data_IF_272106148920
#
_entry.id   IF_272106148920
#
_cell.length_a   1.000
_cell.length_b   1.000
_cell.length_c   1.000
_cell.angle_alpha   90.00
_cell.angle_beta   90.00
_cell.angle_gamma   90.00
#
_symmetry.space_group_name_H-M   'P 1'
#
loop_
_entity.id
_entity.type
_entity.pdbx_description
1 polymer ?
#
# COMPACT_ATOMS: atom_id res chain seq x y z
N UNK A 1 -1.06 33.58 -5.67
CA UNK A 1 -2.50 32.92 -4.41
C UNK A 1 -3.10 31.96 -4.81
N UNK A 2 -2.59 30.82 -3.42
CA UNK A 2 -3.45 29.74 -4.09
C UNK A 2 -5.06 29.80 -3.04
N UNK A 3 -6.09 29.71 -4.02
CA UNK A 3 -7.02 29.55 -4.33
C UNK A 3 -7.41 28.89 -2.68
N UNK A 4 -8.56 30.17 -1.83
CA UNK A 4 -9.53 29.07 -0.91
C UNK A 4 -9.78 27.77 -0.75
N UNK A 5 -9.77 27.37 -2.71
CA UNK A 5 -10.07 25.97 -2.75
C UNK A 5 -9.42 24.69 -2.25
N UNK A 6 -8.04 25.52 -2.25
CA UNK A 6 -7.23 24.27 -2.34
C UNK A 6 -6.73 24.19 -0.48
N UNK A 7 -6.53 25.19 0.25
CA UNK A 7 -6.96 25.01 1.47
C UNK A 7 -8.02 24.32 2.49
N UNK A 8 -9.00 24.79 1.79
CA UNK A 8 -10.47 23.59 2.32
C UNK A 8 -10.25 22.30 1.35
N UNK A 9 -10.12 21.69 0.60
CA UNK A 9 -9.86 20.81 -0.66
C UNK A 9 -9.52 19.64 0.29
N UNK A 10 -8.53 19.78 1.23
CA UNK A 10 -7.82 18.72 1.96
C UNK A 10 -8.60 18.74 3.07
N UNK A 11 -8.85 19.67 3.57
CA UNK A 11 -9.92 19.34 4.57
C UNK A 11 -11.35 18.15 4.43
N UNK A 12 -12.23 19.00 3.19
CA UNK A 12 -13.16 18.18 2.91
C UNK A 12 -12.73 16.85 2.58
N UNK A 13 -11.63 16.51 1.85
CA UNK A 13 -11.59 15.33 1.41
C UNK A 13 -11.28 14.59 2.33
N UNK A 14 -10.33 15.01 3.30
CA UNK A 14 -10.39 14.05 4.70
C UNK A 14 -11.89 13.71 5.52
N UNK A 15 -12.15 14.52 5.69
CA UNK A 15 -13.90 14.58 5.98
C UNK A 15 -14.75 13.53 4.84
N UNK A 16 -14.77 13.80 3.98
CA UNK A 16 -15.29 12.94 3.01
C UNK A 16 -15.31 11.33 3.38
N UNK A 17 -13.56 11.34 3.02
CA UNK A 17 -13.36 9.78 3.10
C UNK A 17 -13.43 9.32 4.68
N UNK A 18 -13.52 9.69 5.62
CA UNK A 18 -13.97 9.62 6.92
C UNK A 18 -15.32 9.30 7.30
N UNK A 19 -16.09 10.00 6.16
CA UNK A 19 -17.78 9.59 6.35
C UNK A 19 -18.10 8.56 5.35
N UNK A 20 -17.50 8.30 4.14
CA UNK A 20 -17.86 7.52 3.32
C UNK A 20 -16.64 5.84 3.91
N UNK A 21 -16.04 6.27 4.29
CA UNK A 21 -15.33 4.94 4.55
C UNK A 21 -16.71 4.04 5.94
N UNK A 22 -16.82 4.83 6.80
CA UNK A 22 -17.82 3.67 7.60
C UNK A 22 -19.37 3.62 7.19
N UNK A 23 -19.93 4.77 5.67
CA UNK A 23 -21.18 4.33 5.78
C UNK A 23 -20.75 3.21 4.19
N UNK A 24 -19.69 3.82 3.50
CA UNK A 24 -19.21 2.51 2.92
C UNK A 24 -19.41 0.67 3.49
N UNK A 25 -18.69 0.64 4.57
CA UNK A 25 -18.78 -0.29 5.19
C UNK A 25 -19.83 -0.75 6.01
N UNK A 26 -21.03 0.05 5.99
CA UNK A 26 -21.99 -0.49 6.56
C UNK A 26 -22.86 -0.80 5.18
N UNK A 27 -23.08 0.03 4.12
CA UNK A 27 -24.10 -0.65 3.27
C UNK A 27 -23.44 -1.99 2.16
N UNK A 28 -22.67 -2.17 2.65
CA UNK A 28 -21.44 -3.33 1.36
C UNK A 28 -21.47 -4.64 2.98
N UNK A 29 -22.40 -4.59 4.18
CA UNK A 29 -22.39 -5.76 4.88
C UNK A 29 -21.15 -6.09 5.45
N UNK A 30 -19.82 -5.04 5.42
CA UNK A 30 -18.73 -5.40 5.82
C UNK A 30 -18.78 -5.49 7.23
N UNK A 31 -19.66 -5.12 8.30
CA UNK A 31 -19.66 -4.78 9.83
C UNK A 31 -20.07 -6.56 10.32
N UNK A 32 -19.32 -7.80 9.65
CA UNK A 32 -19.96 -9.08 9.95
C UNK A 32 -19.10 -8.72 11.50
N UNK A 33 -19.77 -9.79 12.65
CA UNK A 33 -18.89 -10.09 13.51
C UNK A 33 -18.12 -11.78 12.94
N UNK A 34 -16.59 -11.88 12.48
CA UNK A 34 -16.16 -13.22 12.37
C UNK A 34 -16.20 -13.88 13.78
N UNK A 35 -16.48 -14.95 13.87
CA UNK A 35 -16.09 -16.30 14.58
C UNK A 35 -14.46 -16.00 14.97
N UNK A 36 -13.84 -15.91 16.17
CA UNK A 36 -12.53 -15.84 16.39
C UNK A 36 -12.34 -17.39 17.02
N UNK A 37 -11.25 -18.38 16.20
CA UNK A 37 -11.12 -19.51 16.99
C UNK A 37 -10.08 -19.21 17.73
N UNK A 38 -8.94 -18.79 17.56
CA UNK A 38 -7.67 -18.14 17.75
C UNK A 38 -7.33 -16.99 18.28
N UNK A 39 -7.10 -16.31 19.37
CA UNK A 39 -7.40 -15.11 19.91
C UNK A 39 -5.38 -14.64 19.88
N UNK A 40 -5.15 -16.01 19.77
CA UNK A 40 -3.53 -16.01 19.73
C UNK A 40 -2.58 -15.29 18.29
N UNK A 41 -3.58 -16.38 17.32
CA UNK A 41 -3.20 -15.82 15.80
C UNK A 41 -4.02 -14.86 15.74
N UNK A 42 -4.70 -14.37 15.94
CA UNK A 42 -4.96 -12.99 15.98
C UNK A 42 -4.58 -11.64 16.38
N UNK A 43 -3.46 -11.85 17.77
CA UNK A 43 -2.98 -11.04 17.96
C UNK A 43 -1.25 -11.18 17.11
N UNK A 44 -1.09 -12.35 16.71
CA UNK A 44 0.21 -12.16 15.77
C UNK A 44 -0.20 -11.60 14.48
N UNK A 45 -0.99 -12.01 14.27
CA UNK A 45 -2.05 -11.09 12.56
C UNK A 45 -1.81 -9.69 12.93
N UNK A 46 -2.34 -9.08 14.24
CA UNK A 46 -2.20 -7.50 14.46
C UNK A 46 -0.70 -7.29 14.38
N UNK A 47 -0.11 -7.96 15.28
CA UNK A 47 1.83 -7.31 15.53
C UNK A 47 2.31 -7.40 14.20
N UNK A 48 1.96 -8.52 13.13
CA UNK A 48 3.08 -8.34 12.15
C UNK A 48 2.18 -7.61 11.16
N UNK A 49 0.80 -7.20 10.99
CA UNK A 49 0.44 -6.04 10.48
C UNK A 49 1.06 -4.69 10.76
N UNK A 50 0.90 -4.39 12.12
CA UNK A 50 1.50 -3.12 12.36
C UNK A 50 3.02 -2.93 11.87
N UNK A 51 3.64 -4.11 12.52
CA UNK A 51 5.05 -4.47 12.10
C UNK A 51 5.53 -3.86 10.47
N UNK A 52 4.60 -4.16 9.22
CA UNK A 52 4.77 -4.04 8.40
C UNK A 52 3.93 -2.78 7.90
N UNK A 53 3.35 -1.93 8.39
CA UNK A 53 3.19 -0.27 8.11
C UNK A 53 4.47 0.42 8.62
N UNK A 54 4.85 -0.20 9.60
CA UNK A 54 6.54 0.74 10.40
C UNK A 54 7.30 0.48 8.96
N UNK A 55 7.10 -0.89 8.79
CA UNK A 55 8.71 -1.24 7.46
C UNK A 55 7.99 -0.36 6.56
N UNK A 56 7.03 -0.42 5.97
CA UNK A 56 6.53 0.63 4.62
C UNK A 56 7.17 2.00 5.18
N UNK A 57 7.27 2.54 5.99
CA UNK A 57 7.82 3.73 6.10
C UNK A 57 9.31 3.35 6.22
N UNK A 58 9.81 2.40 6.09
CA UNK A 58 11.37 2.33 6.13
C UNK A 58 11.94 2.48 4.59
N UNK A 59 10.67 1.43 3.68
CA UNK A 59 10.82 1.44 2.28
C UNK A 59 10.68 2.74 1.66
N UNK A 60 10.03 3.70 1.74
CA UNK A 60 9.96 4.93 1.74
C UNK A 60 11.16 5.59 2.19
N UNK A 61 11.76 5.34 3.21
CA UNK A 61 13.26 6.19 3.69
C UNK A 61 14.15 5.35 2.87
N UNK A 62 14.17 4.44 2.32
CA UNK A 62 15.63 3.68 1.81
C UNK A 62 15.23 4.39 0.25
N UNK A 63 14.00 4.71 -0.58
CA UNK A 63 14.20 5.09 -1.96
C UNK A 63 14.25 6.80 -1.54
N UNK A 64 14.19 7.61 -0.50
CA UNK A 64 14.60 9.28 -0.74
C UNK A 64 15.80 9.05 -0.49
N UNK A 65 16.57 7.76 0.47
CA UNK A 65 18.06 7.99 0.35
C UNK A 65 18.75 7.52 -0.25
N UNK A 66 18.26 7.16 -1.29
CA UNK A 66 18.96 6.79 -2.54
C UNK A 66 19.38 8.20 -3.50
N UNK A 67 19.09 8.96 -3.06
CA UNK A 67 18.75 10.83 -4.03
C UNK A 67 19.19 11.24 -2.58
N UNK A 68 18.84 11.75 -2.02
CA UNK A 68 18.97 12.31 -0.53
C UNK A 68 18.83 12.06 1.38
N UNK A 69 20.14 11.90 1.70
CA UNK A 69 20.44 11.43 2.75
C UNK A 69 20.17 12.32 4.17
N UNK A 70 19.85 14.01 3.78
CA UNK A 70 19.50 14.63 5.25
C UNK A 70 18.40 14.93 5.52
N UNK A 71 17.51 13.94 4.94
CA UNK A 71 15.64 13.36 5.26
C UNK A 71 15.91 13.10 6.47
N UNK A 72 15.34 13.40 7.68
CA UNK A 72 15.38 12.68 8.70
C UNK A 72 14.26 11.94 8.88
N UNK A 73 14.64 10.85 9.96
CA UNK A 73 14.04 9.68 9.93
C UNK A 73 12.21 10.17 10.61
N UNK A 74 11.89 10.58 11.48
CA UNK A 74 11.10 11.58 11.80
C UNK A 74 10.06 11.83 10.80
N UNK A 75 10.77 12.79 10.07
CA UNK A 75 10.04 13.59 8.43
C UNK A 75 9.33 12.25 7.82
N UNK A 76 10.27 11.22 7.45
CA UNK A 76 9.75 10.27 6.94
C UNK A 76 8.60 9.27 6.90
N UNK A 77 8.73 9.02 8.91
CA UNK A 77 7.19 8.70 9.17
C UNK A 77 6.64 9.30 9.48
N UNK A 78 6.59 10.40 9.71
CA UNK A 78 5.42 11.49 9.45
C UNK A 78 4.64 11.38 8.52
N UNK A 79 5.30 11.50 6.92
CA UNK A 79 5.14 12.27 5.59
C UNK A 79 4.09 10.58 5.30
N UNK A 80 4.70 9.58 5.90
CA UNK A 80 3.94 8.15 5.23
C UNK A 80 2.79 8.21 6.12
N UNK A 81 2.63 8.54 7.50
CA UNK A 81 1.67 8.52 8.33
C UNK A 81 0.55 9.42 8.22
N UNK A 82 0.80 10.49 8.32
CA UNK A 82 -0.50 11.69 7.46
C UNK A 82 -1.17 12.02 6.51
N UNK A 83 -0.40 10.96 5.03
CA UNK A 83 -0.90 10.83 4.55
C UNK A 83 -1.50 9.54 4.27
N UNK A 84 -1.77 8.89 4.86
CA UNK A 84 -1.87 6.93 4.34
C UNK A 84 -3.30 7.08 4.03
N UNK A 85 -4.19 7.79 4.78
CA UNK A 85 -6.15 8.56 4.00
C UNK A 85 -6.00 8.65 2.55
N UNK A 86 -4.84 9.14 2.08
CA UNK A 86 -5.32 9.94 0.82
C UNK A 86 -5.24 8.75 -0.11
N UNK A 87 -5.21 7.61 0.04
CA UNK A 87 -5.31 6.31 -0.19
C UNK A 87 -6.97 6.28 -1.16
N UNK A 88 -7.78 7.03 -0.22
CA UNK A 88 -9.08 6.52 0.14
C UNK A 88 -9.90 7.56 -1.24
N UNK A 89 -9.08 8.55 -1.24
CA UNK A 89 -9.35 10.30 -2.10
C UNK A 89 -9.31 9.75 -3.79
N UNK A 90 -10.41 9.42 -4.45
CA UNK A 90 -10.50 9.34 -6.02
C UNK A 90 -9.39 9.75 -7.05
N UNK A 91 -8.25 8.66 -7.61
CA UNK A 91 -7.33 9.26 -8.50
C UNK A 91 -6.41 8.49 -7.79
N UNK A 92 -5.98 8.30 -6.27
CA UNK A 92 -5.17 7.25 -5.84
C UNK A 92 -3.72 7.87 -5.80
N UNK A 93 -3.45 9.11 -6.09
CA UNK A 93 -2.04 9.88 -6.47
C UNK A 93 -1.69 10.85 -4.90
N UNK A 94 -3.11 11.13 -4.73
CA UNK A 94 -2.98 11.63 -2.95
C UNK A 94 -2.00 11.34 -2.21
N UNK A 95 -2.12 10.20 -2.25
CA UNK A 95 -0.63 9.46 -1.18
C UNK A 95 0.69 9.32 -1.54
N UNK A 96 0.81 9.57 -2.83
CA UNK A 96 2.39 10.03 -3.13
C UNK A 96 2.74 11.10 -3.23
N UNK A 97 1.66 12.19 -3.70
CA UNK A 97 2.11 13.43 -3.74
C UNK A 97 1.90 13.96 -2.45
N UNK A 98 0.84 13.75 -1.52
CA UNK A 98 0.64 14.14 0.40
C UNK A 98 2.31 14.10 0.86
N UNK A 99 2.80 12.34 0.59
CA UNK A 99 4.11 12.52 1.12
C UNK A 99 4.95 12.97 0.78
N UNK A 100 5.08 13.63 -0.48
CA UNK A 100 6.32 13.70 -0.63
C UNK A 100 5.82 15.66 -0.95
N UNK A 101 4.73 16.02 -0.77
CA UNK A 101 4.28 17.60 -0.42
C UNK A 101 5.14 17.96 0.91
N UNK A 102 4.51 17.01 2.05
CA UNK A 102 5.01 16.92 3.48
C UNK A 102 6.35 16.86 3.79
N UNK A 103 7.63 16.07 2.39
CA UNK A 103 8.59 15.85 2.80
C UNK A 103 9.34 17.59 2.28
N UNK A 104 8.83 17.98 1.55
CA UNK A 104 9.42 19.18 0.83
C UNK A 104 8.66 20.52 1.32
N UNK A 105 7.90 20.76 2.31
CA UNK A 105 7.55 21.66 3.41
C UNK A 105 8.89 21.61 4.74
N UNK A 106 9.37 20.43 4.55
CA UNK A 106 10.22 19.91 5.77
C UNK A 106 11.44 19.97 5.65
N UNK A 107 12.26 19.95 4.34
CA UNK A 107 13.17 19.75 3.80
C UNK A 107 13.82 21.19 3.04
N UNK A 108 14.76 21.05 2.36
CA UNK A 108 14.99 21.89 0.97
C UNK A 108 14.86 21.03 -0.37
N UNK A 109 14.39 20.01 -0.57
CA UNK A 109 14.06 19.67 -1.71
C UNK A 109 12.73 19.80 -2.58
N UNK A 110 12.69 19.69 -3.66
CA UNK A 110 11.45 20.31 -4.62
C UNK A 110 10.38 19.24 -4.62
N UNK A 111 9.22 19.61 -4.91
CA UNK A 111 8.13 18.63 -4.80
C UNK A 111 8.03 17.69 -6.21
N UNK A 112 8.34 17.81 -7.24
CA UNK A 112 8.79 17.32 -8.59
C UNK A 112 9.53 16.02 -8.04
N UNK A 113 11.23 16.15 -7.78
CA UNK A 113 11.64 14.96 -7.33
C UNK A 113 11.19 14.25 -6.78
N UNK A 114 10.81 14.50 -5.71
CA UNK A 114 10.33 13.81 -4.31
C UNK A 114 9.03 12.97 -4.74
N UNK A 115 8.11 13.83 -5.71
CA UNK A 115 6.69 12.85 -6.09
C UNK A 115 7.33 11.58 -7.27
N UNK A 116 8.01 12.00 -7.67
CA UNK A 116 8.98 10.97 -8.78
C UNK A 116 9.12 9.89 -8.26
N UNK A 117 10.66 10.16 -6.65
CA UNK A 117 10.80 8.95 -5.95
C UNK A 117 9.41 8.60 -5.69
N UNK A 118 8.71 8.69 -4.83
CA UNK A 118 7.19 8.31 -4.40
C UNK A 118 6.45 7.29 -5.50
N UNK A 119 6.41 7.77 -6.36
CA UNK A 119 6.23 6.67 -7.74
C UNK A 119 6.79 5.45 -7.91
N UNK A 120 8.03 5.87 -8.09
CA UNK A 120 9.04 4.79 -8.56
C UNK A 120 9.04 3.61 -7.11
N UNK A 121 8.84 4.08 -5.91
CA UNK A 121 8.51 3.02 -4.70
C UNK A 121 7.39 2.37 -5.11
N UNK A 122 6.21 3.30 -5.42
CA UNK A 122 5.15 2.56 -6.04
C UNK A 122 5.04 1.82 -6.52
N UNK A 123 5.17 1.49 -7.81
CA UNK A 123 6.09 0.68 -9.14
C UNK A 123 6.53 -0.53 -8.16
N UNK A 124 7.68 -0.05 -7.67
CA UNK A 124 8.66 -1.58 -7.49
C UNK A 124 7.57 -2.38 -6.25
N UNK A 125 6.84 -1.59 -5.22
CA UNK A 125 6.34 -2.86 -4.28
C UNK A 125 5.07 -3.33 -5.18
N UNK A 126 4.51 -2.61 -6.00
CA UNK A 126 3.73 -3.17 -6.80
C UNK A 126 3.75 -4.67 -7.54
N UNK A 127 4.91 -4.14 -8.27
CA UNK A 127 5.70 -5.53 -9.21
C UNK A 127 5.89 -6.66 -8.25
N UNK A 128 6.64 -6.35 -7.15
CA UNK A 128 7.51 -7.32 -6.47
C UNK A 128 6.05 -8.31 -5.10
N UNK A 129 5.08 -7.21 -5.28
CA UNK A 129 3.72 -7.73 -4.82
C UNK A 129 2.77 -8.92 -5.67
N UNK A 130 2.75 -8.24 -6.96
CA UNK A 130 2.48 -9.13 -7.78
C UNK A 130 3.26 -10.32 -8.17
N UNK A 131 4.45 -10.29 -7.99
CA UNK A 131 5.24 -11.34 -7.93
C UNK A 131 5.05 -12.23 -6.85
N UNK A 132 5.57 -12.25 -5.72
CA UNK A 132 5.03 -12.61 -4.00
C UNK A 132 3.90 -13.56 -4.48
N UNK A 133 2.63 -12.88 -5.11
CA UNK A 133 1.22 -12.89 -4.85
C UNK A 133 1.38 -14.27 -5.86
N UNK A 134 1.40 -13.86 -7.45
CA UNK A 134 1.36 -15.01 -8.20
C UNK A 134 2.44 -16.07 -8.26
N UNK A 135 3.11 -16.38 -7.85
CA UNK A 135 4.21 -17.42 -7.02
C UNK A 135 2.91 -17.91 -6.11
N UNK A 136 2.69 -17.40 -5.16
CA UNK A 136 1.77 -18.27 -3.91
C UNK A 136 0.38 -19.05 -4.93
N UNK A 137 -0.21 -17.83 -5.62
CA UNK A 137 -1.38 -18.61 -6.38
C UNK A 137 -0.84 -19.51 -7.08
N UNK A 138 0.13 -19.96 -8.08
CA UNK A 138 0.16 -20.96 -9.04
C UNK A 138 0.66 -21.91 -7.73
N UNK A 139 1.57 -21.73 -6.80
CA UNK A 139 1.49 -23.31 -6.27
C UNK A 139 0.34 -23.09 -5.55
N UNK A 140 -0.58 -22.82 -5.13
CA UNK A 140 -1.74 -23.10 -4.42
C UNK A 140 -2.70 -23.98 -5.26
N UNK A 141 -3.11 -23.28 -6.55
CA UNK A 141 -3.66 -23.39 -7.42
C UNK A 141 -2.97 -24.63 -8.79
N UNK A 142 -1.83 -25.69 -7.99
CA UNK A 142 -1.10 -26.52 -9.03
C UNK A 142 -1.14 -26.03 -10.37
N UNK A 143 -0.44 -24.93 -10.68
CA UNK A 143 -0.06 -24.22 -11.92
C UNK A 143 -1.21 -23.91 -12.81
N UNK A 144 -2.46 -23.50 -12.48
CA UNK A 144 -3.66 -23.33 -12.86
C UNK A 144 -3.49 -22.16 -14.36
N UNK A 145 -4.24 -22.29 -15.46
CA UNK A 145 -4.29 -21.87 -16.29
C UNK A 145 -4.12 -20.41 -16.18
N UNK A 146 -4.90 -19.85 -15.29
CA UNK A 146 -4.42 -18.26 -14.79
C UNK A 146 -3.54 -17.94 -14.31
N UNK A 147 -3.13 -18.80 -12.94
CA UNK A 147 -1.95 -18.32 -12.60
C UNK A 147 -0.53 -18.21 -13.37
N UNK A 148 -0.50 -19.13 -14.72
CA UNK A 148 0.86 -19.23 -15.40
C UNK A 148 0.10 -18.41 -16.48
N UNK A 149 -0.74 -17.50 -16.83
CA UNK A 149 -1.34 -16.51 -17.34
C UNK A 149 -0.62 -15.20 -17.03
N UNK A 150 -0.61 -15.06 -15.35
CA UNK A 150 -0.69 -14.06 -14.88
C UNK A 150 0.89 -14.08 -14.61
N UNK A 151 1.23 -14.83 -14.54
CA UNK A 151 2.72 -15.02 -14.26
C UNK A 151 3.46 -14.53 -15.93
N UNK A 152 3.09 -14.72 -16.85
CA UNK A 152 3.62 -14.56 -18.11
C UNK A 152 3.10 -12.94 -19.09
N UNK A 153 2.27 -12.19 -18.42
CA UNK A 153 2.11 -11.52 -18.41
C UNK A 153 2.85 -10.24 -17.49
N UNK A 154 2.63 -10.94 -16.10
CA UNK A 154 4.12 -10.18 -15.08
C UNK A 154 5.47 -10.16 -15.48
N UNK A 155 5.85 -11.26 -16.29
CA UNK A 155 6.92 -11.16 -16.74
C UNK A 155 7.30 -10.56 -18.18
N UNK A 156 5.93 -10.27 -18.85
CA UNK A 156 5.90 -9.67 -20.43
C UNK A 156 6.05 -7.82 -19.73
N UNK A 157 5.33 -7.69 -18.55
CA UNK A 157 4.94 -6.43 -18.07
C UNK A 157 6.37 -5.33 -17.88
N UNK A 158 7.65 -6.44 -17.51
CA UNK A 158 9.16 -5.95 -16.51
C UNK A 158 9.67 -5.58 -17.38
N UNK A 159 9.76 -5.58 -18.83
CA UNK A 159 10.78 -5.42 -19.58
C UNK A 159 10.26 -3.90 -19.81
N UNK A 160 8.71 -3.38 -19.81
CA UNK A 160 8.13 -2.19 -19.74
C UNK A 160 8.40 -1.49 -18.77
N UNK A 161 8.27 -2.00 -17.54
CA UNK A 161 8.03 -1.40 -16.33
C UNK A 161 9.89 -1.14 -16.17
N UNK A 162 10.78 -1.33 -16.36
CA UNK A 162 12.24 -1.37 -16.74
C UNK A 162 12.48 -0.62 -17.38
N UNK A 163 12.15 -0.17 -18.81
CA UNK A 163 12.44 0.83 -19.74
C UNK A 163 11.97 2.04 -19.87
N UNK A 164 12.31 2.80 -20.50
CA UNK A 164 11.96 4.42 -20.68
C UNK A 164 10.56 4.91 -20.81
N UNK A 165 9.74 3.77 -21.24
CA UNK A 165 8.71 4.03 -22.09
C UNK A 165 7.23 4.47 -20.62
N UNK A 166 7.62 3.62 -19.64
CA UNK A 166 6.85 3.60 -18.76
C UNK A 166 6.94 5.44 -18.12
N UNK A 167 7.97 5.75 -17.76
CA UNK A 167 8.42 7.06 -17.25
C UNK A 167 7.74 8.24 -18.20
N UNK A 168 8.25 7.90 -19.82
CA UNK A 168 7.75 8.64 -20.27
C UNK A 168 6.06 8.95 -20.76
N UNK A 169 5.42 7.66 -20.53
CA UNK A 169 4.43 8.10 -20.45
C UNK A 169 3.43 8.49 -19.20
N UNK A 170 4.17 8.14 -18.00
CA UNK A 170 3.70 9.13 -17.02
C UNK A 170 4.22 10.50 -16.90
N UNK A 171 5.23 10.62 -17.19
CA UNK A 171 5.52 12.30 -17.24
C UNK A 171 4.34 13.13 -18.25
N UNK A 172 4.33 12.26 -19.33
CA UNK A 172 3.50 13.62 -20.31
C UNK A 172 1.88 13.09 -19.56
N UNK A 173 1.78 12.41 -18.65
CA UNK A 173 0.02 12.24 -17.99
C UNK A 173 0.27 13.26 -17.17
N UNK A 174 1.50 13.36 -16.21
CA UNK A 174 1.76 14.06 -15.23
C UNK A 174 1.85 16.01 -15.82
N UNK A 175 2.16 15.45 -16.82
CA UNK A 175 2.71 17.28 -17.57
C UNK A 175 1.13 18.02 -17.52
N UNK A 176 0.53 16.77 -18.47
CA UNK A 176 -0.96 17.53 -19.11
C UNK A 176 -1.88 17.98 -17.52
N UNK A 177 -2.02 16.85 -16.28
CA UNK A 177 -2.59 17.13 -14.75
C UNK A 177 -2.46 18.30 -14.18
N UNK A 178 -0.84 18.83 -14.26
CA UNK A 178 -0.23 19.39 -13.44
C UNK A 178 0.17 20.72 -13.96
N UNK A 179 0.15 20.36 -15.27
CA UNK A 179 0.13 21.82 -16.00
C UNK A 179 1.36 22.51 -16.03
N UNK A 180 3.05 21.29 -15.77
CA UNK A 180 3.77 21.71 -15.84
C UNK A 180 5.04 20.27 -16.02
N UNK A 181 6.38 21.05 -16.92
CA UNK A 181 6.92 19.91 -17.35
C UNK A 181 6.99 18.98 -16.06
N UNK A 182 7.03 17.46 -16.32
CA UNK A 182 7.70 16.67 -15.39
C UNK A 182 8.68 15.69 -15.92
N UNK A 183 9.36 16.06 -15.85
CA UNK A 183 10.75 14.80 -16.24
C UNK A 183 10.95 13.61 -15.65
N UNK A 184 10.56 12.31 -15.66
CA UNK A 184 10.57 11.25 -15.14
C UNK A 184 11.47 10.79 -15.68
N UNK A 185 12.62 10.47 -14.70
CA UNK A 185 13.71 9.80 -14.62
C UNK A 185 13.51 8.01 -14.91
N UNK A 186 13.74 6.90 -15.44
CA UNK A 186 13.62 5.80 -15.59
C UNK A 186 14.06 5.18 -14.01
N UNK A 187 13.77 4.19 -13.99
CA UNK A 187 14.31 3.06 -12.62
C UNK A 187 15.86 2.83 -12.64
N UNK A 188 15.99 3.55 -11.67
CA UNK A 188 17.27 3.15 -11.90
C UNK A 188 18.10 1.94 -10.93
N UNK A 189 19.20 0.80 -11.69
CA UNK A 189 19.56 -0.04 -11.02
C UNK A 189 20.33 -0.38 -9.97
N UNK A 190 20.83 0.69 -9.16
CA UNK A 190 21.02 1.54 -7.80
C UNK A 190 20.45 1.06 -6.82
N UNK A 191 19.09 1.63 -7.56
CA UNK A 191 17.60 1.93 -6.74
C UNK A 191 16.70 0.85 -6.96
N UNK A 192 17.01 0.11 -7.73
CA UNK A 192 16.47 -1.37 -7.94
C UNK A 192 16.75 -2.08 -6.57
N UNK A 193 17.83 -2.21 -6.84
CA UNK A 193 19.06 -2.83 -5.89
C UNK A 193 18.76 -2.72 -4.32
N UNK A 194 18.65 -1.60 -4.31
CA UNK A 194 18.68 -0.89 -2.58
C UNK A 194 17.29 -1.52 -1.76
N UNK A 195 15.92 -1.06 -3.25
CA UNK A 195 14.69 -1.19 -2.82
C UNK A 195 13.71 -2.73 -2.35
N UNK A 196 14.30 -3.12 -3.33
CA UNK A 196 13.86 -4.32 -3.89
C UNK A 196 13.89 -5.38 -2.66
N UNK A 197 14.81 -5.78 -1.69
CA UNK A 197 14.79 -6.31 -0.60
C UNK A 197 13.93 -5.92 0.49
N UNK A 198 14.11 -4.75 0.58
CA UNK A 198 13.28 -4.07 1.40
C UNK A 198 11.13 -4.44 1.22
N UNK A 199 11.23 -4.25 -0.25
CA UNK A 199 9.63 -4.58 -0.72
C UNK A 199 9.24 -6.01 -0.27
N UNK A 200 10.70 -6.58 -0.68
CA UNK A 200 10.41 -8.64 -0.74
C UNK A 200 9.60 -8.01 1.20
N UNK A 201 10.50 -8.10 1.94
CA UNK A 201 10.74 -7.73 3.23
C UNK A 201 9.27 -7.48 3.89
N UNK A 202 8.77 -6.34 3.08
CA UNK A 202 7.43 -5.76 3.93
C UNK A 202 6.36 -6.60 2.90
N UNK A 203 6.37 -7.12 1.97
CA UNK A 203 5.39 -7.86 1.87
C UNK A 203 5.17 -8.89 2.30
N UNK A 204 6.58 -9.98 2.66
CA UNK A 204 6.48 -10.79 3.52
C UNK A 204 5.87 -10.80 4.74
N UNK A 205 6.22 -9.94 5.62
CA UNK A 205 5.53 -9.63 6.58
C UNK A 205 3.78 -9.29 6.77
N UNK A 206 3.58 -8.27 5.88
CA UNK A 206 2.57 -8.00 5.82
C UNK A 206 1.23 -9.87 5.15
N UNK A 207 2.03 -10.59 4.51
CA UNK A 207 1.51 -12.08 4.04
C UNK A 207 1.68 -12.85 5.15
N UNK A 208 2.35 -12.23 6.22
CA UNK A 208 2.50 -13.47 7.61
C UNK A 208 1.69 -13.23 8.52
N UNK A 209 1.54 -11.74 8.57
CA UNK A 209 0.20 -10.99 9.45
C UNK A 209 -1.29 -11.68 8.84
N UNK A 210 -1.51 -11.34 7.29
CA UNK A 210 -2.77 -12.26 6.76
C UNK A 210 -2.47 -14.12 6.99
N UNK A 211 -1.58 -14.27 6.88
CA UNK A 211 -1.48 -15.89 7.23
C UNK A 211 -2.14 -16.44 8.54
N UNK A 212 -1.70 -15.62 9.39
CA UNK A 212 -2.17 -15.66 10.92
C UNK A 212 -3.80 -14.88 11.13
N UNK A 213 -4.23 -14.32 10.31
CA UNK A 213 -5.50 -13.98 10.26
C UNK A 213 -6.71 -14.85 10.17
N UNK A 214 -6.34 -15.41 8.74
CA UNK A 214 -6.98 -16.66 8.31
C UNK A 214 -6.79 -17.73 9.35
N UNK A 215 -5.35 -18.18 9.89
CA UNK A 215 -5.38 -19.02 10.99
C UNK A 215 -6.34 -18.80 12.43
N UNK A 216 -6.33 -17.53 12.52
CA UNK A 216 -7.20 -17.13 13.88
C UNK A 216 -9.02 -17.21 13.19
N UNK A 217 -9.29 -17.15 11.70
CA UNK A 217 -10.68 -17.08 11.80
C UNK A 217 -11.40 -18.79 11.02
N UNK A 218 -10.54 -19.38 11.03
CA UNK A 218 -11.13 -20.68 10.52
C UNK A 218 -10.41 -22.02 11.49
N UNK A 219 -11.67 -22.87 12.47
CA UNK A 219 -11.48 -23.61 12.54
C UNK A 219 -9.88 -25.41 12.79
N UNK A 220 -9.20 -24.97 11.59
CA UNK A 220 -8.38 -25.76 10.82
C UNK A 220 -7.59 -24.98 10.41
N UNK A 221 -6.19 -26.35 10.50
CA UNK A 221 -4.80 -25.33 9.89
C UNK A 221 -4.91 -25.17 8.05
N UNK A 222 -4.32 -24.65 8.13
CA UNK A 222 -4.20 -23.52 6.57
C UNK A 222 -2.91 -23.62 5.90
N UNK A 223 -2.44 -24.01 5.27
CA UNK A 223 -0.96 -24.08 4.28
C UNK A 223 -0.51 -22.48 4.53
N UNK A 224 0.88 -22.39 4.41
CA UNK A 224 1.38 -20.64 4.75
C UNK A 224 1.32 -20.08 3.25
N UNK A 225 0.77 -20.83 2.40
CA UNK A 225 0.29 -20.14 0.90
C UNK A 225 -0.43 -18.99 1.19
N UNK A 226 -1.70 -19.15 2.15
CA UNK A 226 -2.43 -18.17 1.87
C UNK A 226 -2.07 -16.77 2.61
N UNK A 227 -1.14 -16.97 3.12
CA UNK A 227 -0.35 -15.55 3.80
C UNK A 227 -0.40 -14.48 2.17
N UNK A 228 0.00 -15.07 0.74
CA UNK A 228 0.30 -14.73 -0.42
C UNK A 228 -0.52 -14.56 -1.11
N UNK A 229 -2.26 -14.47 -0.55
CA UNK A 229 -2.89 -14.22 -1.18
C UNK A 229 -2.87 -12.48 -1.10
N UNK A 230 -2.55 -11.96 0.44
CA UNK A 230 -2.85 -10.58 0.74
C UNK A 230 -2.08 -9.69 -0.49
N UNK A 231 -0.77 -10.11 -0.92
CA UNK A 231 -0.16 -8.71 -1.84
C UNK A 231 -1.14 -9.25 -3.39
N UNK A 232 -0.92 -10.50 -3.69
CA UNK A 232 -1.82 -10.61 -4.96
C UNK A 232 -3.21 -9.72 -4.89
N UNK A 233 -4.03 -9.92 -4.06
CA UNK A 233 -5.50 -9.64 -3.68
C UNK A 233 -5.34 -7.80 -3.71
N UNK A 234 -4.21 -7.13 -2.46
CA UNK A 234 -4.19 -6.05 -2.48
C UNK A 234 -3.38 -5.37 -3.55
N UNK A 235 -2.83 -5.56 -4.54
CA UNK A 235 -2.56 -5.03 -5.91
C UNK A 235 -3.50 -5.03 -6.95
N UNK A 236 -3.82 -6.07 -7.14
CA UNK A 236 -5.45 -6.07 -8.20
C UNK A 236 -6.36 -5.29 -7.87
N UNK A 237 -6.29 -4.90 -6.61
CA UNK A 237 -7.14 -3.86 -5.86
C UNK A 237 -6.79 -2.45 -6.45
N UNK A 238 -5.55 -2.65 -6.04
CA UNK A 238 -4.58 -1.44 -6.19
C UNK A 238 -4.64 -1.04 -8.27
N UNK A 239 -4.96 -1.74 -9.06
CA UNK A 239 -5.06 -1.65 -10.45
C UNK A 239 -6.26 -1.65 -10.55
N UNK A 240 -7.43 -1.61 -10.17
CA UNK A 240 -9.08 -1.32 -10.34
C UNK A 240 -8.97 -0.44 -10.16
N UNK A 241 -8.84 0.91 -10.84
CA UNK A 241 -9.21 2.17 -10.87
C UNK A 241 -10.14 2.59 -11.15
N UNK A 242 -11.48 1.92 -11.43
CA UNK A 242 -12.93 2.02 -11.35
C UNK A 242 -13.90 1.83 -10.26
N UNK A 243 -12.95 1.04 -9.35
CA UNK A 243 -13.08 0.42 -7.71
C UNK A 243 -12.72 1.49 -6.51
N UNK A 244 -13.65 2.10 -6.13
CA UNK A 244 -12.99 2.56 -4.91
C UNK A 244 -12.12 2.16 -3.91
N UNK A 245 -10.91 2.15 -3.70
CA UNK A 245 -10.32 1.44 -2.61
C UNK A 245 -10.80 -0.21 -3.06
N UNK A 246 -10.33 -0.43 -4.36
CA UNK A 246 -10.72 -1.79 -4.83
C UNK A 246 -11.73 -2.69 -4.15
N UNK A 247 -12.88 -2.29 -4.12
CA UNK A 247 -13.81 -2.29 -2.99
C UNK A 247 -14.48 -3.41 -4.09
N UNK A 248 -15.28 -5.04 -3.35
CA UNK A 248 -15.73 -6.18 -4.57
C UNK A 248 -14.68 -6.36 -5.22
N UNK A 249 -13.51 -6.13 -5.84
CA UNK A 249 -12.10 -6.79 -6.30
C UNK A 249 -11.22 -7.53 -5.56
N UNK A 250 -10.86 -6.70 -5.04
CA UNK A 250 -9.57 -7.43 -3.50
C UNK A 250 -10.93 -8.16 -3.12
N UNK A 251 -11.57 -8.28 -2.62
CA UNK A 251 -12.60 -9.48 -2.05
C UNK A 251 -12.48 -10.59 -2.70
N UNK A 252 -13.04 -10.50 -3.97
CA UNK A 252 -13.36 -11.59 -4.78
C UNK A 252 -11.56 -12.51 -4.96
N UNK A 253 -10.68 -11.59 -5.17
CA UNK A 253 -9.43 -12.56 -5.65
C UNK A 253 -9.15 -13.29 -4.15
N UNK A 254 -9.74 -12.38 -3.00
CA UNK A 254 -9.04 -13.32 -1.84
C UNK A 254 -9.95 -14.93 -1.32
N UNK A 255 -11.09 -14.44 -1.90
CA UNK A 255 -11.96 -15.57 -2.15
C UNK A 255 -11.94 -16.37 -3.16
N UNK A 256 -11.41 -16.18 -4.43
CA UNK A 256 -10.94 -17.28 -5.01
C UNK A 256 -9.91 -18.07 -4.63
N UNK A 257 -8.31 -16.98 -4.12
CA UNK A 257 -7.42 -17.92 -3.96
C UNK A 257 -7.46 -18.92 -2.50
N UNK A 258 -7.94 -18.14 -1.73
CA UNK A 258 -8.82 -19.55 -0.13
C UNK A 258 -9.25 -20.40 -0.61
N UNK A 259 -10.07 -20.22 -1.38
CA UNK A 259 -11.06 -21.59 -2.07
C UNK A 259 -10.00 -22.54 -2.93
N UNK A 260 -9.21 -22.35 -3.87
CA UNK A 260 -8.02 -22.84 -3.87
C UNK A 260 -7.23 -23.72 -3.18
N UNK A 261 -6.79 -23.48 -1.93
CA UNK A 261 -6.16 -23.93 -0.90
C UNK A 261 -7.22 -24.85 0.20
N UNK A 262 -8.82 -24.52 -0.50
CA UNK A 262 -9.75 -25.52 0.64
C UNK A 262 -10.64 -24.57 0.99
N UNK A 263 -10.11 -23.67 1.68
CA UNK A 263 -10.76 -22.66 2.26
C UNK A 263 -12.64 -22.58 1.65
N UNK A 264 -13.62 -22.80 2.50
CA UNK A 264 -14.94 -22.86 1.98
C UNK A 264 -15.30 -21.25 1.38
N UNK A 265 -16.13 -20.61 0.60
CA UNK A 265 -16.32 -20.24 -0.17
C UNK A 265 -17.25 -18.67 0.87
N UNK A 266 -17.82 -18.96 1.67
CA UNK A 266 -18.77 -18.68 2.90
C UNK A 266 -17.39 -18.17 3.72
N UNK A 267 -16.58 -18.95 4.48
CA UNK A 267 -15.06 -18.50 5.37
C UNK A 267 -13.94 -17.77 4.82
N UNK A 268 -13.96 -17.96 3.20
CA UNK A 268 -13.49 -17.02 2.74
C UNK A 268 -13.94 -15.90 2.16
N UNK A 269 -14.93 -15.73 2.21
CA UNK A 269 -15.87 -14.62 2.03
C UNK A 269 -15.88 -13.68 3.81
N UNK A 270 -15.98 -14.10 4.83
CA UNK A 270 -16.09 -13.70 6.25
C UNK A 270 -14.26 -13.16 6.16
N UNK A 271 -13.52 -14.03 6.28
CA UNK A 271 -11.97 -13.60 5.86
C UNK A 271 -11.73 -12.52 5.17
N UNK A 272 -12.05 -12.06 3.76
CA UNK A 272 -12.11 -11.06 2.73
C UNK A 272 -12.37 -9.92 3.41
N UNK A 273 -13.45 -10.12 3.86
CA UNK A 273 -14.57 -8.94 4.94
C UNK A 273 -13.78 -8.34 6.37
N UNK A 274 -12.81 -9.14 6.90
CA UNK A 274 -12.78 -8.87 8.28
C UNK A 274 -11.06 -8.36 7.94
N UNK A 275 -10.95 -8.97 6.79
CA UNK A 275 -9.19 -8.13 6.28
C UNK A 275 -9.80 -6.73 5.90
N UNK A 276 -10.85 -6.08 5.50
CA UNK A 276 -10.69 -4.72 5.50
C UNK A 276 -10.71 -3.72 6.96
N UNK A 277 -11.26 -4.49 7.59
CA UNK A 277 -10.95 -3.37 9.47
C UNK A 277 -10.32 -4.08 9.77
N UNK A 278 -9.21 -5.65 9.62
CA UNK A 278 -7.71 -5.56 9.85
C UNK A 278 -7.19 -4.46 9.75
N UNK A 279 -7.02 -4.52 8.06
CA UNK A 279 -5.84 -3.37 7.62
C UNK A 279 -6.35 -1.94 7.95
N UNK A 280 -7.60 -1.54 7.87
CA UNK A 280 -7.93 -0.38 8.51
C UNK A 280 -7.31 -0.15 9.68
N UNK A 281 -7.08 -0.89 10.53
CA UNK A 281 -6.40 -1.04 12.04
C UNK A 281 -4.78 -0.53 11.64
N UNK A 282 -4.30 -0.76 11.04
CA UNK A 282 -2.88 -1.14 10.71
C UNK A 282 -2.35 0.12 9.85
N UNK A 283 -3.38 1.00 9.48
CA UNK A 283 -3.36 2.32 9.02
C UNK A 283 -4.18 3.34 10.07
N UNK A 284 -4.38 3.27 10.86
CA UNK A 284 -5.18 4.01 12.11
C UNK A 284 -3.72 4.07 12.78
N UNK A 285 -2.99 2.60 13.04
CA UNK A 285 -1.91 2.12 13.56
C UNK A 285 -0.72 3.59 13.02
N UNK A 286 -0.26 3.64 11.88
CA UNK A 286 0.52 4.00 10.92
C UNK A 286 0.32 5.76 11.08
N UNK A 287 -0.93 5.88 10.68
CA UNK A 287 -1.30 7.66 11.38
C UNK A 287 -1.07 7.90 12.86
N UNK A 288 -1.24 7.84 13.84
CA UNK A 288 -1.25 7.79 15.08
C UNK A 288 0.11 7.57 15.06
N UNK A 289 1.55 6.80 15.22
CA UNK A 289 2.80 6.89 14.76
C UNK A 289 3.41 7.70 14.13
N UNK A 290 2.51 8.24 13.05
CA UNK A 290 3.06 9.58 11.89
C UNK A 290 2.71 10.89 12.75
N UNK A 291 1.66 11.29 13.46
CA UNK A 291 1.16 11.89 14.36
C UNK A 291 2.19 12.07 15.22
N UNK A 292 2.42 11.19 16.06
CA UNK A 292 3.34 11.35 17.10
C UNK A 292 4.73 11.56 17.01
N UNK A 293 4.97 11.50 15.64
CA UNK A 293 6.66 11.65 14.77
C UNK A 293 6.29 13.58 14.69
N UNK A 294 5.01 13.88 14.08
CA UNK A 294 5.34 14.87 13.37
C UNK A 294 5.16 15.83 14.76
N UNK A 295 4.41 15.84 15.89
CA UNK A 295 4.55 16.00 16.98
C UNK A 295 6.01 16.52 18.24
N UNK A 296 6.70 15.11 17.36
CA UNK A 296 7.85 15.03 18.57
C UNK A 296 8.88 15.74 17.30
N UNK A 297 9.29 16.44 16.22
CA UNK A 297 9.71 17.36 15.37
C UNK A 297 9.47 19.11 15.80
N UNK A 298 8.30 18.42 16.00
CA UNK A 298 7.75 20.41 16.10
C UNK A 298 8.96 20.98 17.40
N UNK A 299 8.65 20.01 18.56
CA UNK A 299 9.50 19.90 19.67
C UNK A 299 11.39 20.58 19.92
N UNK A 300 11.20 19.43 18.99
CA UNK A 300 12.65 19.64 18.63
C UNK A 300 13.68 20.49 17.30
N UNK A 301 12.99 21.99 17.35
CA UNK A 301 13.34 22.75 16.66
C UNK A 301 14.57 23.21 17.49
N UNK A 302 15.70 23.68 16.83
CA UNK A 302 16.87 24.45 17.75
C UNK A 302 16.22 25.83 17.52
N UNK A 303 16.44 26.56 18.75
CA UNK A 303 15.71 27.70 19.11
C UNK A 303 16.94 28.65 18.10
N UNK A 304 16.75 29.41 17.27
CA UNK A 304 17.81 29.56 16.75
C UNK A 304 18.78 30.94 17.09
N UNK A 305 19.72 30.90 17.04
CA UNK A 305 21.16 31.80 18.07
C UNK A 305 20.73 33.08 17.47
#
# INVERSE_FOLDING_TARGET
MPSFLSRHLSKIIIITSLVFLPVGLYYADYLIKPTVYSYSYLLYSVIFLWTGFLFYSVCWGKVLGSEYRDIRNRTIMASAGLTIFGKYIPGRLWILLGRSAYVEKHSDHDLGPLSLLSFKEQIISIWIGFLLGLIGYNFAGNFSIGGITGMVIWLAATPFILSTLLPNIVSKLMARLMKREVNITPLDWHMIRRVVPYSILNWGIWAAGFYFLVQALVPYDVPILTGLCFPLAANIGILAFFAPGGIGVRETMIVIYLHQLGVSVAEATTIALASRLWFLSGEAFLFIVGNAAHIARSVWRPIPD
#
